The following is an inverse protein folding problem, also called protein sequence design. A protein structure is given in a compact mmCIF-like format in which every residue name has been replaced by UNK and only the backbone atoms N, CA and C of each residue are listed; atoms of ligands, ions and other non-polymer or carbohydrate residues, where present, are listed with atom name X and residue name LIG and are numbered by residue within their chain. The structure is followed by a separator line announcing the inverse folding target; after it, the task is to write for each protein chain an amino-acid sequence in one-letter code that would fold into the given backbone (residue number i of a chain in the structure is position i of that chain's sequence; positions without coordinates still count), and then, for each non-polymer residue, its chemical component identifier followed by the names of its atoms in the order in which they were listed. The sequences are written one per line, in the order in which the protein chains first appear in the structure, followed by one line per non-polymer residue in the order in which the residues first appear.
data_IF_325329817762
#
_entry.id   IF_325329817762
#
_cell.length_a   1.000
_cell.length_b   1.000
_cell.length_c   1.000
_cell.angle_alpha   90.00
_cell.angle_beta   90.00
_cell.angle_gamma   90.00
#
_symmetry.space_group_name_H-M   'P 1'
#
loop_
_entity.id
_entity.type
_entity.pdbx_description
1 polymer ?
#
# COMPACT_ATOMS: atom_id res chain seq x y z
N UNK A 1 -30.84 -23.47 18.06
CA UNK A 1 -30.29 -23.29 16.86
C UNK A 1 -31.21 -21.45 16.51
N UNK A 2 -31.62 -21.10 17.34
CA UNK A 2 -32.73 -20.06 16.32
C UNK A 2 -32.35 -18.92 16.74
N UNK A 3 -30.80 -18.70 17.29
CA UNK A 3 -30.05 -17.37 17.37
C UNK A 3 -28.61 -17.59 16.55
N UNK A 4 -28.14 -18.49 15.83
CA UNK A 4 -27.46 -18.61 14.89
C UNK A 4 -27.80 -18.55 13.40
N UNK A 5 -26.65 -17.86 12.90
CA UNK A 5 -26.86 -17.11 11.02
C UNK A 5 -26.69 -18.67 10.69
N UNK A 6 -26.05 -18.31 9.59
CA UNK A 6 -25.90 -19.85 8.16
C UNK A 6 -24.56 -20.13 9.26
N UNK A 7 -23.78 -21.24 8.85
CA UNK A 7 -22.95 -22.28 9.29
C UNK A 7 -21.73 -20.84 8.75
N UNK A 8 -21.39 -20.53 7.00
CA UNK A 8 -20.72 -19.76 6.36
C UNK A 8 -20.90 -18.51 7.46
N UNK A 9 -21.63 -17.81 7.62
CA UNK A 9 -21.66 -16.52 8.51
C UNK A 9 -20.89 -16.69 9.95
N UNK A 10 -20.96 -17.93 10.57
CA UNK A 10 -20.48 -17.93 11.83
C UNK A 10 -18.96 -17.97 11.43
N UNK A 11 -18.65 -19.15 10.20
CA UNK A 11 -17.15 -19.52 10.10
C UNK A 11 -16.43 -18.03 9.88
N UNK A 12 -17.24 -16.86 8.81
CA UNK A 12 -16.74 -15.78 8.77
C UNK A 12 -16.64 -14.58 10.30
N UNK A 13 -17.84 -15.19 10.86
CA UNK A 13 -17.12 -14.20 12.12
C UNK A 13 -15.89 -14.84 13.13
N UNK A 14 -15.89 -15.84 13.11
CA UNK A 14 -15.05 -16.80 13.52
C UNK A 14 -13.47 -16.67 13.43
N UNK A 15 -13.43 -16.26 11.97
CA UNK A 15 -11.97 -16.25 10.95
C UNK A 15 -11.47 -14.54 11.09
N UNK A 16 -12.98 -13.67 11.25
CA UNK A 16 -12.46 -12.38 11.70
C UNK A 16 -12.15 -12.16 13.12
N UNK A 17 -12.73 -12.54 13.89
CA UNK A 17 -12.18 -13.03 15.41
C UNK A 17 -10.87 -13.34 15.31
N UNK A 18 -10.55 -14.83 14.87
CA UNK A 18 -8.67 -15.10 14.38
C UNK A 18 -8.29 -13.95 13.98
N UNK A 19 -8.07 -13.42 13.06
CA UNK A 19 -7.51 -12.50 12.43
C UNK A 19 -7.40 -11.06 12.91
N UNK A 20 -7.51 -10.81 14.05
CA UNK A 20 -7.58 -9.39 14.89
C UNK A 20 -6.40 -10.08 16.31
N UNK A 21 -6.62 -11.48 16.29
CA UNK A 21 -5.24 -12.35 17.53
C UNK A 21 -4.28 -12.58 16.85
N UNK A 22 -4.07 -13.05 15.38
CA UNK A 22 -2.98 -13.63 14.76
C UNK A 22 -2.31 -12.30 14.41
N UNK A 23 -2.78 -11.11 14.10
CA UNK A 23 -2.40 -9.73 13.30
C UNK A 23 -1.30 -9.00 14.41
N UNK A 24 -1.67 -9.33 15.93
CA UNK A 24 -1.29 -9.12 17.30
C UNK A 24 0.20 -9.43 17.44
N UNK A 25 0.20 -10.79 17.28
CA UNK A 25 0.92 -11.66 17.70
C UNK A 25 1.67 -12.49 16.93
N UNK A 26 2.66 -11.64 16.12
CA UNK A 26 3.04 -12.08 15.00
C UNK A 26 4.54 -13.51 15.27
N UNK A 27 5.09 -13.72 16.72
CA UNK A 27 5.86 -14.16 17.33
C UNK A 27 4.93 -15.70 17.57
N UNK A 28 4.03 -15.53 17.68
CA UNK A 28 3.01 -16.62 17.96
C UNK A 28 2.59 -17.46 16.72
N UNK A 29 2.82 -18.80 16.77
CA UNK A 29 2.37 -20.03 15.94
C UNK A 29 1.30 -20.55 16.06
N UNK A 30 0.59 -20.05 15.03
CA UNK A 30 -1.24 -20.56 14.94
C UNK A 30 -1.53 -21.36 14.04
N UNK A 31 -2.67 -22.48 14.46
CA UNK A 31 -3.17 -23.21 13.39
C UNK A 31 -4.53 -23.01 13.66
N UNK A 32 -5.28 -22.80 12.71
CA UNK A 32 -6.91 -23.20 12.78
C UNK A 32 -7.35 -23.67 11.47
N UNK A 33 -8.46 -24.94 12.56
CA UNK A 33 -8.79 -26.01 11.80
C UNK A 33 -10.23 -26.13 12.18
N UNK A 34 -11.17 -26.38 11.07
CA UNK A 34 -12.38 -26.80 10.89
C UNK A 34 -12.86 -28.16 10.30
N UNK A 35 -13.24 -29.39 11.40
CA UNK A 35 -13.78 -30.56 11.30
C UNK A 35 -12.40 -31.04 10.59
N UNK A 36 -11.35 -31.17 10.95
CA UNK A 36 -10.20 -31.80 10.98
C UNK A 36 -9.40 -31.19 10.01
N UNK A 37 -10.39 -30.41 9.02
CA UNK A 37 -9.49 -29.93 7.91
C UNK A 37 -8.91 -28.52 8.39
N UNK A 38 -7.16 -28.61 8.05
CA UNK A 38 -6.80 -27.56 8.26
C UNK A 38 -6.83 -26.12 7.39
N UNK A 39 -7.46 -24.98 8.03
CA UNK A 39 -7.19 -24.05 7.21
C UNK A 39 -6.53 -22.72 7.19
N UNK A 40 -5.69 -22.61 7.78
CA UNK A 40 -4.83 -21.56 8.33
C UNK A 40 -3.14 -22.41 9.19
N UNK A 41 -2.18 -22.42 8.41
CA UNK A 41 -0.67 -22.43 9.87
C UNK A 41 0.08 -21.25 9.24
N UNK A 42 0.21 -20.60 10.05
CA UNK A 42 0.60 -19.52 10.52
C UNK A 42 1.75 -19.64 11.25
N UNK A 43 3.28 -19.68 10.88
CA UNK A 43 4.13 -20.27 11.52
C UNK A 43 4.51 -18.83 12.44
N UNK A 44 5.55 -18.33 13.02
CA UNK A 44 6.00 -17.96 14.38
C UNK A 44 7.35 -16.96 12.73
N UNK A 45 6.54 -15.58 13.10
CA UNK A 45 7.61 -15.37 11.75
C UNK A 45 8.63 -13.62 13.12
N UNK A 46 8.12 -13.66 14.51
CA UNK A 46 9.01 -12.88 15.34
C UNK A 46 8.47 -11.46 15.16
N UNK A 47 9.16 -10.36 14.92
CA UNK A 47 8.23 -9.11 15.07
C UNK A 47 8.29 -8.56 13.57
N UNK A 48 8.16 -9.80 12.72
CA UNK A 48 7.62 -9.04 11.23
C UNK A 48 6.17 -9.13 11.23
N UNK A 49 5.46 -8.37 11.42
CA UNK A 49 4.09 -7.72 11.35
C UNK A 49 3.81 -7.78 9.55
N UNK A 50 4.49 -7.46 8.72
CA UNK A 50 4.45 -7.62 7.46
C UNK A 50 4.40 -8.90 6.50
N UNK A 51 4.94 -9.47 7.00
CA UNK A 51 4.68 -11.32 7.27
C UNK A 51 3.80 -11.85 7.16
N UNK A 52 3.27 -11.55 9.06
CA UNK A 52 1.87 -11.90 9.16
C UNK A 52 1.03 -11.57 8.22
N UNK A 53 0.84 -10.46 8.24
CA UNK A 53 0.05 -9.48 7.17
C UNK A 53 -0.20 -10.47 5.50
N UNK A 54 1.14 -10.77 5.28
CA UNK A 54 0.56 -11.37 4.04
C UNK A 54 0.32 -13.03 4.43
N UNK A 55 1.09 -13.66 5.45
CA UNK A 55 0.22 -15.36 5.21
C UNK A 55 -0.99 -15.30 6.19
N UNK A 56 -1.54 -14.16 6.84
CA UNK A 56 -2.94 -13.92 6.90
C UNK A 56 -4.33 -14.05 5.53
N UNK A 57 -3.45 -12.57 4.76
CA UNK A 57 -4.11 -12.25 3.41
C UNK A 57 -3.67 -12.60 2.04
N UNK A 58 -2.56 -13.10 2.19
CA UNK A 58 -1.92 -13.76 0.97
C UNK A 58 -0.93 -12.62 0.13
N UNK A 59 -0.38 -13.07 -0.47
CA UNK A 59 1.25 -12.34 -1.16
C UNK A 59 1.22 -11.29 -1.93
N UNK A 60 -0.33 -11.39 -2.59
CA UNK A 60 -0.36 -10.35 -3.44
C UNK A 60 -0.49 -8.69 -2.83
N UNK A 61 -1.13 -9.13 -1.39
CA UNK A 61 -1.15 -7.87 -0.62
C UNK A 61 0.20 -6.99 -0.23
N UNK A 62 1.44 -8.20 -0.31
CA UNK A 62 2.63 -7.67 -0.32
C UNK A 62 3.30 -6.48 -1.04
N UNK A 63 2.98 -6.56 -2.29
CA UNK A 63 3.03 -5.25 -3.33
C UNK A 63 2.28 -4.11 -2.99
N UNK A 64 1.15 -4.27 -2.55
CA UNK A 64 0.15 -3.24 -2.61
C UNK A 64 0.38 -2.22 -0.69
N UNK A 65 1.31 -2.80 0.07
CA UNK A 65 1.76 -2.20 1.41
C UNK A 65 2.52 -1.32 1.21
N UNK A 66 2.17 -0.20 2.18
CA UNK A 66 3.51 0.82 1.74
C UNK A 66 3.50 0.86 3.67
N UNK A 67 5.21 1.17 3.55
CA UNK A 67 4.99 1.34 5.48
C UNK A 67 4.30 2.89 6.03
N UNK A 68 3.91 2.46 7.25
CA UNK A 68 3.73 4.20 7.77
C UNK A 68 4.51 3.97 9.13
N UNK A 69 4.89 4.98 9.77
CA UNK A 69 5.74 5.20 10.93
C UNK A 69 5.73 6.40 11.37
N UNK A 70 5.68 6.79 12.63
CA UNK A 70 5.83 7.73 13.36
C UNK A 70 6.42 7.52 14.73
N UNK A 71 7.03 8.26 15.28
CA UNK A 71 6.91 8.28 16.78
C UNK A 71 7.04 9.40 17.56
N UNK A 72 6.45 9.95 18.77
CA UNK A 72 5.75 11.32 19.03
C UNK A 72 6.05 10.95 20.64
N UNK A 73 5.86 11.89 21.43
CA UNK A 73 5.57 11.96 23.11
C UNK A 73 4.52 11.67 23.29
N UNK A 74 3.26 11.95 21.96
CA UNK A 74 2.06 11.41 22.33
C UNK A 74 1.96 9.92 22.08
N UNK A 75 2.22 9.10 21.32
CA UNK A 75 1.68 8.14 20.57
C UNK A 75 3.14 7.40 19.81
N UNK A 76 3.11 6.35 19.36
CA UNK A 76 3.93 5.89 18.78
C UNK A 76 3.04 4.97 17.53
N UNK A 77 3.18 5.44 16.44
CA UNK A 77 1.88 4.74 15.27
C UNK A 77 3.47 3.92 14.84
N UNK A 78 2.99 2.79 14.08
CA UNK A 78 3.68 1.81 13.32
C UNK A 78 2.85 1.02 12.17
N UNK A 79 2.70 0.55 11.12
CA UNK A 79 2.17 -0.32 10.16
C UNK A 79 2.65 -0.27 9.10
N UNK A 80 0.91 -0.21 8.43
CA UNK A 80 0.86 -0.66 6.48
C UNK A 80 -0.56 0.16 6.04
N UNK A 81 -0.35 0.93 4.63
CA UNK A 81 -1.36 1.06 4.57
C UNK A 81 -1.43 0.58 2.89
N UNK A 82 -2.20 0.52 2.50
CA UNK A 82 -2.50 0.05 0.74
C UNK A 82 -2.03 1.15 0.14
N UNK A 83 -1.69 1.02 -0.80
CA UNK A 83 -1.31 1.90 -1.94
C UNK A 83 -2.62 2.28 -2.64
N UNK A 84 -2.70 3.09 -3.68
CA UNK A 84 -4.17 3.74 -4.57
C UNK A 84 -5.07 2.38 -4.91
N UNK A 85 -3.72 2.08 -5.65
CA UNK A 85 -3.89 0.65 -7.09
C UNK A 85 -4.82 -0.44 -6.06
N UNK A 86 -4.72 -0.60 -4.72
CA UNK A 86 -5.66 -1.31 -3.72
C UNK A 86 -6.45 -1.17 -3.35
N UNK A 87 -7.09 -0.17 -3.77
CA UNK A 87 -8.55 0.29 -3.27
C UNK A 87 -9.75 -0.77 -4.07
N UNK A 88 -10.69 -0.94 -3.10
CA UNK A 88 -11.76 -1.69 -3.00
C UNK A 88 -12.93 -1.12 -2.80
N UNK A 89 -14.27 -1.27 -3.18
CA UNK A 89 -15.47 -0.61 -3.35
C UNK A 89 -16.52 -1.14 -1.72
N UNK A 90 -15.51 -2.26 -1.65
CA UNK A 90 -15.84 -3.22 -0.14
C UNK A 90 -14.91 -4.44 0.24
N UNK A 91 -15.09 -4.56 1.34
CA UNK A 91 -14.28 -5.52 2.05
C UNK A 91 -12.54 -5.24 2.31
N UNK A 92 -12.52 -4.14 2.03
CA UNK A 92 -11.03 -3.49 2.28
C UNK A 92 -10.92 -3.90 3.93
N UNK A 93 -9.50 -4.51 3.70
CA UNK A 93 -9.10 -5.15 5.54
C UNK A 93 -8.65 -3.82 6.25
N UNK A 94 -9.26 -3.33 6.98
CA UNK A 94 -8.99 -2.27 8.06
C UNK A 94 -8.83 -2.85 9.19
N UNK A 95 -7.96 -2.49 9.87
CA UNK A 95 -7.56 -2.77 11.07
C UNK A 95 -6.86 -2.11 11.70
N UNK A 96 -7.10 -1.76 13.04
CA UNK A 96 -6.54 -1.04 14.03
C UNK A 96 -6.20 -1.39 15.04
N UNK A 97 -5.26 -1.60 15.83
CA UNK A 97 -4.79 -2.09 17.07
C UNK A 97 -3.98 -0.84 18.34
N UNK A 98 -4.27 -1.03 19.42
CA UNK A 98 -4.24 -0.33 20.48
C UNK A 98 -3.58 -1.03 21.82
N UNK A 99 -2.19 -1.04 22.15
CA UNK A 99 -1.25 -1.77 22.93
C UNK A 99 -1.64 -3.33 23.17
N UNK A 100 -1.90 -3.73 21.38
CA UNK A 100 -1.82 -5.16 21.36
C UNK A 100 -3.52 -5.42 21.35
N UNK A 101 -4.98 -4.79 21.25
CA UNK A 101 -6.11 -5.07 21.30
C UNK A 101 -6.64 -4.50 20.13
N UNK A 102 -7.33 -5.09 18.96
CA UNK A 102 -8.14 -4.68 18.02
C UNK A 102 -9.40 -3.91 18.16
N UNK A 103 -9.37 -2.58 17.69
CA UNK A 103 -10.60 -1.34 18.38
C UNK A 103 -11.00 -1.04 16.44
N UNK A 104 -12.16 -0.40 17.02
CA UNK A 104 -12.96 0.24 15.90
C UNK A 104 -12.88 1.99 15.87
N UNK A 105 -12.01 2.11 15.25
CA UNK A 105 -12.49 4.04 15.55
C UNK A 105 -12.65 4.93 14.00
N UNK A 106 -14.07 4.85 14.26
CA UNK A 106 -14.13 5.92 12.93
C UNK A 106 -13.62 7.14 12.65
N UNK A 107 -13.31 7.86 13.90
CA UNK A 107 -12.83 9.35 13.38
C UNK A 107 -10.86 8.93 12.98
N UNK A 108 -10.68 8.05 13.08
CA UNK A 108 -9.21 7.48 12.61
C UNK A 108 -9.14 7.25 11.26
N UNK A 109 -10.13 5.92 11.17
CA UNK A 109 -10.50 5.77 9.91
C UNK A 109 -10.67 6.93 8.72
N UNK A 110 -11.43 7.83 9.37
CA UNK A 110 -11.50 9.04 8.35
C UNK A 110 -9.78 9.63 8.47
N UNK A 111 -8.86 9.97 9.39
CA UNK A 111 -7.42 10.39 9.08
C UNK A 111 -7.05 9.88 7.77
N UNK A 112 -7.14 8.38 8.18
CA UNK A 112 -6.57 7.72 7.27
C UNK A 112 -7.10 7.46 5.54
N UNK A 113 -8.41 8.14 5.62
CA UNK A 113 -8.99 7.94 4.65
C UNK A 113 -8.87 9.58 3.70
N UNK A 114 -8.94 10.53 4.29
CA UNK A 114 -8.65 11.54 3.88
C UNK A 114 -7.44 11.73 3.30
N UNK A 115 -5.94 11.61 3.02
CA UNK A 115 -5.32 11.62 2.14
C UNK A 115 -5.51 11.03 1.10
N UNK A 116 -5.89 9.87 0.88
CA UNK A 116 -6.81 9.59 -0.51
C UNK A 116 -8.03 9.91 -1.01
N UNK A 117 -8.67 10.78 -0.75
CA UNK A 117 -9.70 11.14 -1.11
C UNK A 117 -9.77 11.81 -2.74
N UNK A 118 -8.55 12.08 -3.23
CA UNK A 118 -8.11 12.57 -4.21
C UNK A 118 -7.12 11.65 -5.41
N UNK A 119 -6.77 10.44 -4.73
CA UNK A 119 -6.01 9.26 -4.94
C UNK A 119 -7.03 7.64 -5.47
N UNK A 120 -8.16 7.81 -5.03
CA UNK A 120 -8.69 6.42 -5.09
C UNK A 120 -10.40 7.29 -5.23
N UNK A 121 -11.28 6.20 -6.15
CA UNK A 121 -12.53 6.58 -6.73
C UNK A 121 -13.27 6.63 -5.49
N UNK A 122 -14.73 7.74 -5.34
CA UNK A 122 -15.70 7.81 -4.58
C UNK A 122 -16.19 6.67 -3.93
N UNK A 123 -16.41 6.56 -2.58
CA UNK A 123 -16.47 5.24 -2.49
C UNK A 123 -15.57 4.00 -1.66
N UNK A 124 -14.35 3.98 -2.52
CA UNK A 124 -13.44 3.03 -2.39
C UNK A 124 -12.63 3.60 -1.10
N UNK A 125 -12.20 2.58 -0.34
CA UNK A 125 -11.69 1.94 0.37
C UNK A 125 -10.20 1.48 0.30
N UNK A 126 -9.27 1.87 0.75
CA UNK A 126 -7.61 1.37 0.69
C UNK A 126 -7.80 -0.22 2.48
N UNK A 127 -6.74 -0.89 1.83
CA UNK A 127 -5.95 -1.90 2.94
C UNK A 127 -5.36 -0.81 4.01
N UNK A 128 -5.37 -1.33 5.78
CA UNK A 128 -4.98 -0.81 6.40
C UNK A 128 -5.01 -1.64 7.59
N UNK A 129 -3.02 -1.53 8.39
CA UNK A 129 -3.05 -2.30 9.08
C UNK A 129 -2.16 -1.34 10.25
N UNK A 130 -2.53 -0.55 11.28
CA UNK A 130 -1.97 -0.13 11.93
C UNK A 130 -1.73 0.08 13.67
N UNK A 131 -0.97 -0.16 14.38
CA UNK A 131 -0.47 -0.21 15.24
C UNK A 131 -0.15 0.92 15.85
N UNK A 132 -1.14 1.55 17.16
CA UNK A 132 -0.52 1.79 18.04
C UNK A 132 0.06 2.07 19.66
N UNK A 133 1.08 2.01 20.00
CA UNK A 133 1.74 2.33 21.05
C UNK A 133 1.20 3.51 22.24
N UNK A 134 0.25 3.94 22.93
CA UNK A 134 0.03 4.84 23.48
C UNK A 134 0.13 4.52 24.95
N UNK A 135 0.47 5.20 26.15
CA UNK A 135 0.39 5.22 27.35
C UNK A 135 -0.91 4.53 27.81
N UNK A 136 -0.96 3.93 28.69
CA UNK A 136 -2.48 3.40 29.16
C UNK A 136 -3.43 4.25 30.38
N UNK A 137 -2.63 5.16 30.86
CA UNK A 137 -3.05 6.41 31.15
C UNK A 137 -4.15 7.18 30.10
N UNK A 138 -3.77 7.24 29.05
CA UNK A 138 -3.89 8.44 28.19
C UNK A 138 -5.35 7.32 27.56
N UNK A 139 -5.38 6.06 27.63
CA UNK A 139 -6.86 5.46 27.14
C UNK A 139 -7.63 5.23 28.10
N UNK A 140 -8.97 5.04 28.06
CA UNK A 140 -10.08 4.41 28.16
C UNK A 140 -10.55 3.39 27.65
N UNK A 141 -10.12 2.02 28.17
CA UNK A 141 -10.91 0.57 27.33
C UNK A 141 -12.57 0.29 27.67
N UNK A 142 -12.73 0.70 28.92
CA UNK A 142 -13.97 0.19 29.72
C UNK A 142 -15.11 0.99 29.03
N UNK A 143 -15.37 1.18 28.24
CA UNK A 143 -15.90 2.11 27.20
C UNK A 143 -17.73 1.51 27.00
N UNK A 144 -17.42 0.36 26.54
CA UNK A 144 -18.66 -0.67 25.99
C UNK A 144 -17.86 -2.13 26.52
N UNK A 145 -19.22 -2.76 26.38
CA UNK A 145 -19.01 -3.89 26.53
C UNK A 145 -18.07 -5.14 25.85
N UNK A 146 -18.21 -5.29 24.82
CA UNK A 146 -17.47 -5.95 23.16
C UNK A 146 -16.00 -5.03 23.51
N UNK A 147 -15.53 -4.13 23.96
CA UNK A 147 -14.22 -3.38 24.46
C UNK A 147 -13.68 -3.12 23.27
N UNK A 148 -14.15 -3.13 21.92
CA UNK A 148 -14.06 -2.79 20.83
C UNK A 148 -13.72 -1.07 20.43
N UNK A 149 -14.29 -0.32 21.18
CA UNK A 149 -14.45 1.10 21.38
C UNK A 149 -13.39 1.58 22.34
N UNK A 150 -12.65 2.52 22.05
CA UNK A 150 -11.45 2.73 23.12
C UNK A 150 -11.72 4.01 22.55
N UNK A 151 -11.61 5.14 24.15
CA UNK A 151 -11.68 6.65 24.25
C UNK A 151 -10.03 6.83 24.58
N UNK A 152 -9.15 7.76 23.95
CA UNK A 152 -8.01 8.36 23.70
C UNK A 152 -8.22 9.74 24.65
N UNK A 153 -7.62 10.25 25.31
CA UNK A 153 -7.02 11.66 26.17
C UNK A 153 -6.95 12.61 24.84
N UNK A 154 -5.89 12.22 24.08
CA UNK A 154 -5.69 13.14 22.96
C UNK A 154 -5.73 12.85 21.46
N UNK A 155 -7.40 12.79 21.67
CA UNK A 155 -7.53 12.10 20.39
C UNK A 155 -7.62 13.15 18.85
N UNK A 156 -7.78 13.93 19.08
CA UNK A 156 -7.47 15.28 18.06
C UNK A 156 -5.84 15.29 17.51
N UNK A 157 -5.09 14.95 18.58
CA UNK A 157 -3.20 15.27 18.56
C UNK A 157 -2.89 13.85 17.26
N UNK A 158 -3.42 12.68 18.18
CA UNK A 158 -3.40 11.38 17.88
C UNK A 158 -3.76 11.07 15.67
N UNK A 159 -4.90 11.62 16.22
CA UNK A 159 -5.66 12.32 14.33
C UNK A 159 -4.95 12.79 13.21
N UNK A 160 -4.16 14.14 14.08
CA UNK A 160 -3.33 14.96 13.02
C UNK A 160 -2.00 14.16 13.27
N UNK A 161 -1.25 13.24 14.19
CA UNK A 161 -0.21 12.64 13.74
C UNK A 161 -0.52 11.46 12.45
N UNK A 162 -1.55 10.32 12.79
CA UNK A 162 -1.97 9.70 12.20
C UNK A 162 -2.20 9.87 10.87
N UNK A 163 -2.82 10.89 10.21
CA UNK A 163 -3.27 11.83 9.13
C UNK A 163 -1.87 11.97 8.07
N UNK A 164 -0.92 13.12 9.51
CA UNK A 164 0.67 13.30 8.88
C UNK A 164 1.09 12.05 7.92
N UNK A 165 1.70 10.81 9.14
CA UNK A 165 2.10 9.76 8.50
C UNK A 165 2.13 9.30 7.60
N UNK A 166 0.41 8.92 7.00
CA UNK A 166 0.03 8.23 6.32
C UNK A 166 0.35 9.43 4.90
N UNK A 167 0.28 10.79 5.08
CA UNK A 167 0.74 11.68 4.30
C UNK A 167 1.77 11.68 3.27
N UNK A 168 3.12 11.39 4.70
CA UNK A 168 4.25 11.37 4.43
C UNK A 168 4.67 9.72 3.64
N UNK A 169 4.03 8.94 3.90
CA UNK A 169 3.92 7.49 3.37
C UNK A 169 3.47 7.80 1.91
N UNK A 170 2.68 8.16 1.47
CA UNK A 170 1.86 8.57 0.00
C UNK A 170 2.93 9.19 -0.93
N UNK A 171 3.67 10.54 -0.01
CA UNK A 171 4.20 11.39 -0.82
C UNK A 171 5.78 10.87 -1.09
N UNK A 172 6.47 9.72 0.05
CA UNK A 172 7.78 9.26 -0.50
C UNK A 172 6.97 8.10 -1.44
N UNK A 173 6.22 7.45 -2.00
CA UNK A 173 5.55 6.62 -2.53
C UNK A 173 5.39 7.12 -3.89
N UNK A 174 4.99 8.36 -4.46
CA UNK A 174 5.07 9.28 -5.67
C UNK A 174 6.17 9.96 -5.90
N UNK A 175 7.32 9.95 -4.90
CA UNK A 175 8.19 10.64 -4.89
C UNK A 175 9.51 10.07 -6.04
N UNK A 176 9.29 8.67 -5.75
CA UNK A 176 9.94 7.54 -5.72
C UNK A 176 9.87 6.71 -6.94
N UNK A 177 10.50 7.55 -8.84
CA UNK A 177 9.76 6.57 -9.73
C UNK A 177 10.29 5.26 -9.69
N UNK A 178 9.41 4.59 -9.92
CA UNK A 178 9.40 3.11 -9.91
C UNK A 178 9.56 2.79 -10.88
N UNK A 179 11.24 3.12 -11.01
CA UNK A 179 12.14 2.39 -12.42
C UNK A 179 11.91 0.99 -12.22
N UNK A 180 11.30 -0.05 -12.78
CA UNK A 180 11.20 -1.44 -12.61
C UNK A 180 12.30 -1.82 -13.60
N UNK A 181 13.17 -1.80 -13.42
CA UNK A 181 14.34 -2.46 -14.36
C UNK A 181 13.84 -4.24 -14.42
N UNK A 182 12.94 -4.44 -14.48
CA UNK A 182 12.46 -6.25 -14.86
C UNK A 182 13.73 -6.24 -15.85
N UNK A 183 14.55 -7.07 -15.49
CA UNK A 183 15.68 -7.46 -16.29
C UNK A 183 15.29 -9.10 -17.14
N UNK A 184 14.25 -9.32 -16.07
CA UNK A 184 13.88 -10.75 -16.93
C UNK A 184 13.41 -10.59 -18.20
N UNK A 185 14.31 -11.27 -19.34
CA UNK A 185 13.84 -10.95 -20.90
C UNK A 185 14.69 -9.82 -21.62
N UNK A 186 15.99 -9.03 -21.29
CA UNK A 186 16.57 -8.45 -21.85
C UNK A 186 17.99 -8.56 -22.70
N UNK A 187 17.98 -8.99 -23.96
CA UNK A 187 18.87 -9.81 -24.27
C UNK A 187 20.41 -8.99 -23.89
N UNK A 188 21.10 -10.14 -23.34
CA UNK A 188 22.67 -9.42 -22.91
C UNK A 188 23.17 -8.60 -24.05
N UNK A 189 23.54 -7.08 -23.36
CA UNK A 189 23.86 -5.98 -23.91
C UNK A 189 25.38 -6.93 -24.63
N UNK A 190 26.03 -6.85 -25.76
CA UNK A 190 27.31 -7.20 -26.20
C UNK A 190 28.38 -6.39 -25.93
N UNK A 191 28.87 -7.09 -24.65
CA UNK A 191 29.92 -6.28 -24.26
C UNK A 191 31.36 -6.32 -25.44
N UNK A 192 31.27 -4.92 -26.06
CA UNK A 192 32.31 -4.59 -27.10
C UNK A 192 33.70 -4.91 -26.11
N UNK A 193 34.49 -6.01 -26.05
CA UNK A 193 35.91 -6.13 -25.92
C UNK A 193 36.48 -5.10 -26.89
N UNK A 194 36.87 -4.25 -26.39
CA UNK A 194 38.44 -3.73 -27.11
C UNK A 194 39.09 -4.50 -27.34
N UNK A 195 39.53 -5.60 -28.55
CA UNK A 195 40.70 -6.00 -29.41
C UNK A 195 41.20 -5.11 -29.75
N UNK A 196 42.13 -4.41 -29.39
CA UNK A 196 43.10 -3.49 -29.77
C UNK A 196 43.56 -3.18 -31.63
N UNK A 197 42.92 -2.15 -32.15
CA UNK A 197 43.42 -1.35 -33.25
C UNK A 197 42.89 0.18 -33.26
N UNK A 198 43.04 0.49 -32.96
CA UNK A 198 42.88 2.27 -33.13
C UNK A 198 42.66 2.21 -34.97
N UNK A 199 41.43 2.13 -35.35
CA UNK A 199 41.09 2.55 -36.53
C UNK A 199 40.67 4.20 -36.14
N UNK A 200 41.56 5.12 -36.62
CA UNK A 200 41.00 6.35 -37.10
C UNK A 200 39.42 6.75 -37.36
N UNK A 201 38.86 7.25 -36.11
CA UNK A 201 37.50 7.19 -36.72
C UNK A 201 37.46 8.88 -37.49
N UNK A 202 37.14 9.00 -38.39
CA UNK A 202 36.93 9.69 -39.09
C UNK A 202 35.48 10.77 -38.86
N UNK A 203 35.65 11.83 -38.15
CA UNK A 203 34.16 11.99 -37.70
C UNK A 203 33.43 12.46 -39.22
N UNK A 204 32.12 12.22 -39.60
CA UNK A 204 31.27 12.34 -40.50
C UNK A 204 31.56 14.35 -40.31
N UNK A 205 31.97 15.17 -41.24
CA UNK A 205 31.66 16.05 -41.47
C UNK A 205 30.23 16.79 -41.98
N UNK A 206 29.46 17.05 -40.61
CA UNK A 206 28.20 17.90 -41.29
C UNK A 206 27.96 18.74 -41.80
N UNK A 207 28.16 18.67 -42.81
CA UNK A 207 27.68 19.94 -43.79
C UNK A 207 26.54 20.82 -43.75
N UNK A 208 26.79 21.84 -43.00
CA UNK A 208 26.08 22.93 -42.29
C UNK A 208 26.11 23.97 -43.03
N UNK A 209 24.31 24.03 -43.23
CA UNK A 209 23.99 25.78 -44.75
C UNK A 209 23.75 26.23 -43.41
N UNK A 210 24.17 27.64 -43.19
CA UNK A 210 24.37 28.37 -42.63
C UNK A 210 22.32 29.33 -42.75
N UNK A 211 22.14 29.45 -44.16
CA UNK A 211 20.71 29.49 -44.89
C UNK A 211 19.53 28.79 -44.28
N UNK A 212 19.42 27.51 -43.38
CA UNK A 212 18.96 26.97 -43.26
C UNK A 212 17.40 27.45 -42.19
N UNK A 213 16.54 27.99 -42.44
CA UNK A 213 15.46 28.67 -41.44
C UNK A 213 14.20 27.70 -41.29
N UNK A 214 14.53 26.80 -40.36
CA UNK A 214 13.22 25.73 -40.29
C UNK A 214 11.73 26.60 -40.35
N UNK A 215 11.88 27.62 -39.95
CA UNK A 215 10.29 28.35 -39.71
C UNK A 215 10.38 29.51 -40.54
N UNK A 216 11.13 29.45 -41.86
CA UNK A 216 10.15 30.24 -42.94
C UNK A 216 9.39 29.64 -43.75
N UNK A 217 8.12 29.95 -43.46
CA UNK A 217 6.68 29.45 -44.33
C UNK A 217 6.89 29.87 -45.37
N UNK A 218 7.57 28.86 -46.42
CA UNK A 218 7.25 28.97 -48.02
C UNK A 218 6.06 28.09 -48.14
N UNK A 219 4.78 28.34 -48.13
CA UNK A 219 3.61 27.53 -47.82
C UNK A 219 3.33 27.13 -49.27
N UNK A 220 3.85 26.05 -49.93
CA UNK A 220 3.39 25.34 -50.44
C UNK A 220 2.54 24.40 -50.20
N UNK A 221 0.95 25.04 -50.81
CA UNK A 221 -0.38 24.62 -50.55
C UNK A 221 0.03 23.06 -51.21
N UNK A 222 -0.20 22.01 -50.80
CA UNK A 222 -0.49 20.51 -51.30
C UNK A 222 -1.44 20.44 -52.22
N UNK A 223 -1.46 20.64 -53.68
CA UNK A 223 -2.63 20.24 -54.42
C UNK A 223 -3.72 19.26 -54.11
N UNK A 224 -4.94 19.56 -53.58
CA UNK A 224 -5.84 18.90 -53.76
C UNK A 224 -6.66 17.63 -54.73
N UNK A 225 -6.21 16.42 -55.13
CA UNK A 225 -6.24 15.88 -56.13
C UNK A 225 -7.71 15.94 -56.68
N UNK A 226 -8.08 16.20 -57.19
CA UNK A 226 -9.58 16.05 -58.03
C UNK A 226 -9.90 15.28 -58.59
N UNK A 227 -10.28 14.00 -57.51
CA UNK A 227 -11.26 12.73 -57.38
C UNK A 227 -11.20 12.25 -56.47
N UNK A 228 -12.45 12.53 -55.78
CA UNK A 228 -13.45 11.46 -54.86
C UNK A 228 -14.65 11.56 -55.37
N UNK A 229 -14.84 10.00 -55.92
CA UNK A 229 -16.18 9.38 -55.99
C UNK A 229 -16.13 8.55 -55.64
#
# INVERSE_FOLDING_TARGET
RKFLKSNTTEMNNIMTAFERIVLVYPQIHFTFRSNDTELLNLRACGENFRQRIIDVFGKRLNQSLLPVGVDTTVCKIHGFIGKPEASKKKNAHQYFFVNGRYMKHPYFNKAVMTPFERLIPAGEQVPYFIYFDVPAEDIDVNIHPTKTEIKFENEQTIWQILMAAVKDSLGRFNDVPSIDFDTEGKPDIPMFHQTGEMQDFQMPKVDYNPSYNPFSSNSRQPAIPENWE
#
